data_IF_016822665871
#
_entry.id   IF_016822665871
#
_cell.length_a   1.000
_cell.length_b   1.000
_cell.length_c   1.000
_cell.angle_alpha   90.00
_cell.angle_beta   90.00
_cell.angle_gamma   90.00
#
_symmetry.space_group_name_H-M   'P 1'
#
loop_
_entity.id
_entity.type
_entity.pdbx_description
1 polymer ?
#
# COMPACT_ATOMS: atom_id res chain seq x y z
N UNK A 1 -14.17 -21.94 -1.76
CA UNK A 1 -14.81 -21.28 -1.43
C UNK A 1 -14.67 -20.93 -0.31
N UNK A 2 -13.97 -21.09 1.16
CA UNK A 2 -13.32 -20.14 2.33
C UNK A 2 -13.07 -19.39 1.34
N UNK A 3 -12.47 -18.84 0.49
CA UNK A 3 -12.00 -17.45 0.26
C UNK A 3 -12.67 -16.48 0.29
N UNK A 4 -13.93 -16.82 0.15
CA UNK A 4 -14.76 -15.34 0.07
C UNK A 4 -15.36 -15.12 1.72
N UNK A 5 -15.50 -16.31 2.30
CA UNK A 5 -15.84 -16.39 3.45
C UNK A 5 -14.75 -15.40 5.12
N UNK A 6 -15.74 -14.67 5.61
CA UNK A 6 -14.44 -13.96 6.55
C UNK A 6 -15.32 -12.22 6.64
N UNK A 7 -14.00 -11.47 6.92
CA UNK A 7 -14.80 -10.00 7.18
C UNK A 7 -14.26 -9.17 5.60
N UNK A 8 -14.89 -8.71 5.56
CA UNK A 8 -14.58 -7.70 4.29
C UNK A 8 -14.70 -5.65 4.48
N UNK A 9 -13.99 -5.48 4.39
CA UNK A 9 -13.76 -3.60 4.43
C UNK A 9 -14.58 -3.56 3.25
N UNK A 10 -15.77 -2.67 3.52
CA UNK A 10 -16.28 -2.41 2.48
C UNK A 10 -16.97 -0.38 3.24
N UNK A 11 -18.00 0.08 2.43
CA UNK A 11 -18.04 1.63 3.45
C UNK A 11 -18.79 1.26 4.55
N UNK A 12 -19.42 -0.09 4.72
CA UNK A 12 -19.58 -0.57 5.94
C UNK A 12 -19.32 -1.86 6.29
N UNK A 13 -18.21 -2.67 7.55
CA UNK A 13 -17.63 -4.05 7.10
C UNK A 13 -18.98 -4.77 7.15
N UNK A 14 -18.84 -5.88 6.38
CA UNK A 14 -19.52 -7.05 6.43
C UNK A 14 -19.02 -8.51 6.05
N UNK A 15 -19.50 -9.06 7.44
CA UNK A 15 -18.82 -10.38 7.52
C UNK A 15 -19.69 -11.34 7.13
N UNK A 16 -19.05 -12.59 5.95
CA UNK A 16 -19.41 -13.52 5.19
C UNK A 16 -19.17 -14.78 5.51
N UNK A 17 -20.03 -16.10 5.77
CA UNK A 17 -19.91 -17.35 6.20
C UNK A 17 -19.95 -17.56 4.74
N UNK A 18 -19.22 -18.76 4.68
CA UNK A 18 -19.34 -19.96 4.00
C UNK A 18 -20.91 -21.04 4.28
N UNK A 19 -21.31 -21.50 3.09
CA UNK A 19 -22.63 -22.59 3.09
C UNK A 19 -22.29 -23.07 2.29
N UNK A 20 -23.35 -24.16 1.71
CA UNK A 20 -23.41 -24.74 0.44
C UNK A 20 -23.45 -24.18 -0.63
N UNK A 21 -23.92 -23.28 -1.22
CA UNK A 21 -24.20 -22.53 -2.38
C UNK A 21 -22.89 -21.27 -2.62
N UNK A 22 -22.47 -20.80 -1.52
CA UNK A 22 -21.49 -19.78 -1.67
C UNK A 22 -21.18 -19.33 -0.34
N UNK A 23 -20.88 -18.02 0.13
CA UNK A 23 -21.14 -17.04 0.92
C UNK A 23 -22.04 -16.05 1.51
N UNK A 24 -22.81 -16.41 2.46
CA UNK A 24 -24.24 -15.32 2.83
C UNK A 24 -23.60 -14.41 3.67
N UNK A 25 -24.17 -12.97 3.56
CA UNK A 25 -24.14 -12.60 5.24
C UNK A 25 -24.53 -12.59 6.40
N UNK A 26 -24.03 -12.42 6.94
CA UNK A 26 -24.63 -12.85 8.80
C UNK A 26 -26.24 -12.21 8.35
N UNK A 27 -26.84 -11.72 8.33
CA UNK A 27 -28.09 -11.43 8.13
C UNK A 27 -29.31 -12.15 6.99
N UNK A 28 -27.87 -12.83 5.82
CA UNK A 28 -28.88 -13.57 4.98
C UNK A 28 -29.30 -12.55 4.00
N UNK A 29 -29.07 -11.06 3.79
CA UNK A 29 -29.46 -10.41 2.78
C UNK A 29 -28.70 -10.69 1.85
N UNK A 30 -27.44 -10.74 1.85
CA UNK A 30 -26.17 -10.97 0.24
C UNK A 30 -25.38 -11.80 0.43
N UNK A 31 -25.34 -12.40 -0.59
CA UNK A 31 -24.72 -13.13 -1.24
C UNK A 31 -23.52 -13.38 -2.34
N UNK A 32 -22.48 -13.82 -1.64
CA UNK A 32 -21.28 -13.98 -2.83
C UNK A 32 -21.14 -15.00 -3.64
N UNK A 33 -20.89 -15.34 -4.77
CA UNK A 33 -20.52 -16.41 -5.38
C UNK A 33 -19.31 -16.42 -6.25
N UNK A 34 -18.34 -17.27 -6.28
CA UNK A 34 -16.81 -17.25 -6.49
C UNK A 34 -17.32 -18.29 -7.93
N UNK A 35 -16.56 -17.77 -9.25
CA UNK A 35 -16.59 -18.68 -10.07
C UNK A 35 -14.97 -18.54 -10.48
N UNK A 36 -14.31 -20.26 -10.13
CA UNK A 36 -13.14 -20.22 -9.87
C UNK A 36 -12.61 -20.64 -10.95
N UNK A 37 -12.93 -20.75 -11.99
CA UNK A 37 -12.31 -20.55 -13.43
C UNK A 37 -11.68 -19.22 -13.53
N UNK A 38 -12.81 -18.40 -13.45
CA UNK A 38 -12.80 -16.85 -14.10
C UNK A 38 -12.18 -16.00 -12.82
N UNK A 39 -12.42 -16.66 -11.86
CA UNK A 39 -11.96 -15.37 -10.44
C UNK A 39 -13.37 -14.75 -10.37
N UNK A 40 -14.20 -14.45 -11.20
CA UNK A 40 -15.34 -13.66 -11.01
C UNK A 40 -16.34 -13.43 -9.79
N UNK A 41 -16.61 -12.61 -9.70
CA UNK A 41 -17.44 -12.86 -8.12
C UNK A 41 -18.52 -12.13 -8.40
N UNK A 42 -19.44 -12.59 -7.84
CA UNK A 42 -21.14 -12.24 -8.54
C UNK A 42 -21.25 -12.03 -7.02
N UNK A 43 -21.73 -10.54 -6.57
CA UNK A 43 -22.73 -10.45 -5.53
C UNK A 43 -24.72 -10.24 -5.77
N UNK A 44 -24.85 -10.55 -4.87
CA UNK A 44 -26.82 -10.19 -5.28
C UNK A 44 -26.97 -10.30 -3.80
N UNK A 45 -27.99 -9.25 -3.88
CA UNK A 45 -28.66 -8.78 -2.85
C UNK A 45 -30.62 -8.56 -3.29
N UNK A 46 -31.10 -9.26 -3.09
CA UNK A 46 -33.04 -9.14 -3.49
C UNK A 46 -32.40 -9.77 -5.08
N UNK A 47 -33.10 -8.75 -6.03
CA UNK A 47 -33.08 -8.89 -7.37
C UNK A 47 -31.80 -8.41 -7.79
N UNK A 48 -30.90 -7.54 -7.14
CA UNK A 48 -29.83 -6.88 -7.77
C UNK A 48 -28.52 -7.82 -7.96
N UNK A 49 -27.56 -7.91 -8.75
CA UNK A 49 -26.38 -8.64 -9.14
C UNK A 49 -25.13 -7.26 -9.73
N UNK A 50 -24.54 -7.89 -8.76
CA UNK A 50 -23.03 -6.76 -9.24
C UNK A 50 -22.09 -8.13 -9.56
N UNK A 51 -21.27 -8.03 -10.50
CA UNK A 51 -20.22 -8.58 -10.65
C UNK A 51 -18.46 -7.89 -10.83
N UNK A 52 -17.91 -8.41 -10.12
CA UNK A 52 -16.41 -7.85 -9.64
C UNK A 52 -15.68 -9.16 -10.37
N UNK A 53 -13.83 -9.01 -9.86
CA UNK A 53 -12.69 -9.83 -9.79
C UNK A 53 -12.38 -10.00 -8.45
N UNK A 54 -11.88 -11.12 -8.46
CA UNK A 54 -11.39 -11.55 -7.03
C UNK A 54 -9.61 -11.18 -7.51
N UNK A 55 -9.16 -10.47 -6.77
CA UNK A 55 -7.63 -10.47 -7.08
C UNK A 55 -6.09 -10.50 -5.69
N UNK A 56 -5.54 -10.41 -5.56
CA UNK A 56 -4.71 -10.21 -5.06
C UNK A 56 -4.60 -11.53 -3.47
N UNK A 57 -4.52 -13.13 -4.23
CA UNK A 57 -4.92 -14.17 -3.49
C UNK A 57 -6.38 -14.14 -2.96
N UNK A 58 -7.35 -13.62 -3.24
CA UNK A 58 -8.50 -13.37 -2.34
C UNK A 58 -8.67 -12.52 -1.53
N UNK A 59 -7.88 -11.70 -1.27
CA UNK A 59 -7.83 -10.81 -0.32
C UNK A 59 -8.22 -9.16 -0.40
N UNK A 60 -9.00 -9.22 -2.07
CA UNK A 60 -9.37 -7.96 -2.71
C UNK A 60 -10.42 -8.06 -3.58
N UNK A 61 -11.56 -7.78 -3.95
CA UNK A 61 -12.50 -7.94 -4.80
C UNK A 61 -12.56 -6.33 -5.78
N UNK A 62 -12.78 -6.30 -7.24
CA UNK A 62 -12.35 -5.20 -7.81
C UNK A 62 -14.17 -5.12 -8.38
N UNK A 63 -14.84 -4.45 -8.22
CA UNK A 63 -15.92 -4.58 -8.67
C UNK A 63 -16.33 -3.38 -10.00
N UNK A 64 -16.82 -4.24 -10.90
CA UNK A 64 -17.10 -3.42 -12.57
C UNK A 64 -17.43 -1.54 -12.27
N UNK A 65 -17.92 -1.45 -10.81
CA UNK A 65 -18.52 -0.39 -10.87
C UNK A 65 -17.09 0.71 -10.23
N UNK A 66 -16.18 0.02 -10.18
CA UNK A 66 -14.93 0.76 -9.61
C UNK A 66 -14.91 0.71 -8.21
N UNK A 67 -16.02 0.21 -7.43
CA UNK A 67 -15.81 -0.19 -6.11
C UNK A 67 -14.72 -1.18 -6.03
N UNK A 68 -13.72 -1.09 -4.81
CA UNK A 68 -12.90 -2.26 -4.36
C UNK A 68 -13.45 -3.06 -3.05
N UNK A 69 -13.20 -4.21 -2.46
CA UNK A 69 -13.64 -4.43 -1.33
C UNK A 69 -12.36 -5.22 -0.80
N UNK A 70 -11.73 -4.81 0.37
CA UNK A 70 -10.94 -6.01 0.73
C UNK A 70 -10.63 -6.60 2.23
N UNK A 71 -10.48 -7.63 2.40
CA UNK A 71 -10.20 -8.30 3.62
C UNK A 71 -9.28 -7.53 4.77
N UNK A 72 -9.79 -7.35 5.78
CA UNK A 72 -8.31 -7.63 6.76
C UNK A 72 -7.53 -8.52 6.85
N UNK A 73 -6.40 -8.30 5.75
CA UNK A 73 -5.17 -9.64 6.19
C UNK A 73 -5.13 -9.25 7.70
N UNK A 74 -5.25 -10.68 8.63
CA UNK A 74 -4.68 -10.31 9.70
C UNK A 74 -2.98 -10.17 9.28
N UNK A 75 -2.65 -9.45 9.94
CA UNK A 75 -1.02 -8.95 9.59
C UNK A 75 -0.41 -10.06 10.62
N UNK A 76 -0.05 -11.30 10.20
CA UNK A 76 0.96 -12.41 10.28
C UNK A 76 1.98 -10.90 10.94
N UNK A 77 2.58 -11.17 12.23
CA UNK A 77 3.28 -10.05 12.23
C UNK A 77 4.74 -10.90 11.95
N UNK A 78 5.43 -11.20 11.20
CA UNK A 78 6.32 -11.47 10.50
C UNK A 78 7.39 -10.27 11.22
N UNK A 79 7.88 -11.07 12.58
CA UNK A 79 9.06 -9.89 13.51
C UNK A 79 10.25 -9.69 12.60
N UNK A 80 10.27 -10.32 11.38
CA UNK A 80 11.58 -10.00 10.43
C UNK A 80 11.32 -9.66 9.18
N UNK A 81 11.59 -8.40 8.22
CA UNK A 81 11.39 -7.96 7.07
C UNK A 81 13.01 -7.86 6.47
N UNK A 82 13.55 -9.08 6.39
CA UNK A 82 15.08 -9.46 6.01
C UNK A 82 15.56 -8.46 4.64
N UNK A 83 15.14 -8.66 3.67
CA UNK A 83 14.88 -8.08 2.38
C UNK A 83 13.92 -6.62 2.14
N UNK A 84 14.12 -5.63 1.20
CA UNK A 84 13.39 -4.44 1.16
C UNK A 84 11.89 -4.24 0.85
N UNK A 85 11.35 -5.77 0.63
CA UNK A 85 10.02 -5.86 0.53
C UNK A 85 9.80 -6.95 1.14
N UNK A 86 8.20 -7.22 1.87
CA UNK A 86 8.12 -8.49 2.55
C UNK A 86 7.24 -9.20 1.69
N UNK A 87 6.86 -10.46 2.01
CA UNK A 87 6.47 -11.32 1.09
C UNK A 87 4.82 -10.54 0.63
N UNK A 88 4.23 -10.13 1.47
CA UNK A 88 2.98 -9.77 1.15
C UNK A 88 3.04 -8.38 -0.27
N UNK A 89 4.29 -7.76 -0.01
CA UNK A 89 4.41 -7.01 -0.97
C UNK A 89 4.97 -7.31 -2.13
N UNK A 90 5.98 -8.48 -2.54
CA UNK A 90 5.89 -9.24 -3.13
C UNK A 90 4.95 -9.52 -3.92
N UNK A 91 4.36 -10.44 -3.33
CA UNK A 91 2.87 -11.02 -4.10
C UNK A 91 2.14 -10.24 -4.56
N UNK A 92 1.65 -9.16 -4.13
CA UNK A 92 0.78 -7.87 -4.89
C UNK A 92 2.00 -7.03 -6.46
N UNK A 93 2.94 -7.22 -6.16
CA UNK A 93 3.74 -6.97 -7.01
C UNK A 93 3.97 -8.28 -8.55
N UNK A 94 3.60 -9.34 -8.15
CA UNK A 94 4.38 -10.91 -8.74
C UNK A 94 2.70 -10.49 -9.71
N UNK A 95 1.58 -10.03 -8.82
CA UNK A 95 0.22 -10.16 -9.33
C UNK A 95 0.14 -8.81 -10.29
N UNK A 96 0.50 -7.76 -9.87
CA UNK A 96 0.70 -6.58 -11.01
C UNK A 96 1.45 -6.93 -12.34
N UNK A 97 2.43 -7.64 -12.23
CA UNK A 97 3.83 -7.98 -13.51
C UNK A 97 2.37 -9.05 -14.39
N UNK A 98 2.04 -10.30 -13.47
CA UNK A 98 1.09 -11.16 -14.22
C UNK A 98 -0.04 -10.71 -15.00
N UNK A 99 -0.32 -9.47 -14.67
CA UNK A 99 -2.13 -8.47 -15.01
C UNK A 99 -1.39 -8.11 -16.56
N UNK A 100 -0.16 -7.62 -16.19
CA UNK A 100 0.98 -6.64 -17.32
C UNK A 100 1.33 -7.84 -18.63
N UNK A 101 1.44 -9.32 -18.27
CA UNK A 101 2.72 -10.01 -18.96
C UNK A 101 1.13 -10.88 -19.35
N UNK A 102 0.59 -11.22 -20.37
CA UNK A 102 -0.48 -12.34 -21.20
C UNK A 102 0.59 -12.54 -21.72
N UNK A 103 1.27 -14.26 -21.65
CA UNK A 103 1.61 -15.02 -22.51
C UNK A 103 0.91 -16.11 -23.07
N UNK A 104 0.57 -15.96 -24.54
CA UNK A 104 -0.29 -16.82 -25.27
C UNK A 104 0.22 -18.19 -24.76
N UNK A 105 -0.76 -19.34 -24.45
CA UNK A 105 -0.46 -20.70 -24.17
C UNK A 105 0.20 -20.78 -22.87
N UNK A 106 -0.11 -20.01 -22.20
CA UNK A 106 0.60 -20.29 -20.30
C UNK A 106 -1.08 -20.11 -19.14
N UNK A 107 -1.31 -20.76 -18.78
CA UNK A 107 -2.37 -20.42 -17.40
C UNK A 107 -2.07 -19.51 -16.59
N UNK A 108 -2.65 -18.43 -16.07
CA UNK A 108 -2.36 -17.70 -14.75
C UNK A 108 -1.06 -18.38 -13.72
N UNK A 109 -1.51 -19.21 -13.24
CA UNK A 109 -0.77 -19.90 -12.38
C UNK A 109 0.37 -20.23 -13.01
N UNK A 110 0.70 -20.73 -13.95
CA UNK A 110 1.70 -21.00 -14.96
C UNK A 110 3.25 -19.68 -14.79
N UNK A 111 2.12 -18.34 -15.27
CA UNK A 111 2.83 -17.46 -15.27
C UNK A 111 3.51 -16.69 -14.07
N UNK A 112 2.47 -16.96 -13.10
CA UNK A 112 2.95 -16.30 -12.18
C UNK A 112 3.63 -16.97 -11.30
N UNK A 113 3.97 -18.31 -11.63
CA UNK A 113 5.27 -19.07 -11.03
C UNK A 113 6.34 -18.65 -11.82
N UNK A 114 6.80 -18.44 -13.20
CA UNK A 114 7.80 -18.15 -13.47
C UNK A 114 8.19 -16.96 -13.17
N UNK A 115 6.94 -16.10 -12.82
CA UNK A 115 7.48 -14.49 -12.49
C UNK A 115 8.10 -14.36 -11.09
N UNK A 116 7.56 -15.54 -10.24
CA UNK A 116 7.81 -15.29 -8.89
C UNK A 116 8.97 -15.42 -8.56
N UNK A 117 9.92 -16.56 -9.34
CA UNK A 117 11.47 -16.78 -9.39
C UNK A 117 12.11 -15.53 -9.17
N UNK A 118 12.42 -14.94 -10.28
CA UNK A 118 12.60 -13.83 -10.82
C UNK A 118 13.03 -12.40 -10.17
N UNK A 119 11.08 -12.14 -9.52
CA UNK A 119 10.82 -10.97 -8.62
C UNK A 119 11.72 -11.43 -7.20
N UNK A 120 11.49 -12.69 -6.64
CA UNK A 120 12.07 -12.91 -5.20
C UNK A 120 13.74 -12.44 -5.28
N UNK A 121 14.22 -13.30 -6.34
CA UNK A 121 15.73 -12.77 -6.52
C UNK A 121 16.13 -11.24 -6.36
N UNK A 122 15.28 -10.43 -7.69
CA UNK A 122 15.29 -9.05 -7.55
C UNK A 122 15.03 -8.44 -6.33
N UNK A 123 14.30 -8.36 -5.36
CA UNK A 123 14.12 -8.41 -3.95
C UNK A 123 15.14 -8.54 -3.22
N UNK A 124 16.24 -9.72 -3.38
CA UNK A 124 17.08 -9.58 -1.85
C UNK A 124 18.14 -8.99 -2.50
N UNK A 125 18.23 -8.65 -3.67
CA UNK A 125 19.62 -7.63 -4.66
C UNK A 125 18.94 -6.57 -4.09
N UNK A 126 17.72 -5.64 -3.84
CA UNK A 126 17.16 -4.59 -3.89
C UNK A 126 17.59 -3.30 -3.12
N UNK A 127 18.33 -3.94 -1.16
CA UNK A 127 19.02 -2.93 -0.70
C UNK A 127 20.30 -2.70 -0.89
N UNK A 128 21.12 -3.82 -1.45
CA UNK A 128 22.13 -3.49 -1.92
C UNK A 128 22.14 -2.46 -2.95
N UNK A 129 21.73 -2.65 -3.86
CA UNK A 129 21.60 -2.07 -5.36
C UNK A 129 21.03 -0.49 -5.14
N UNK A 130 19.61 -0.38 -4.16
CA UNK A 130 19.60 1.21 -2.98
C UNK A 130 20.89 1.75 -2.51
N UNK A 131 21.72 1.03 -2.17
CA UNK A 131 23.15 1.52 -1.56
C UNK A 131 23.84 1.70 -1.92
N UNK A 132 23.93 1.20 -3.12
CA UNK A 132 25.31 1.21 -4.18
C UNK A 132 25.09 2.83 -5.20
N UNK A 133 23.47 3.81 -5.00
CA UNK A 133 23.15 4.42 -5.54
C UNK A 133 22.74 5.88 -5.34
N UNK A 134 22.33 5.61 -4.38
CA UNK A 134 21.53 6.66 -3.07
C UNK A 134 22.45 7.19 -1.76
N UNK A 135 21.96 7.92 -1.44
CA UNK A 135 22.62 8.59 0.03
C UNK A 135 21.85 8.02 0.82
N UNK A 136 22.65 7.63 1.63
CA UNK A 136 22.10 6.87 3.35
C UNK A 136 21.04 7.16 3.97
N UNK A 137 20.92 8.61 3.95
CA UNK A 137 19.71 9.26 4.31
C UNK A 137 18.46 9.08 3.61
N UNK A 138 18.37 8.84 1.95
CA UNK A 138 17.49 8.09 1.69
C UNK A 138 16.94 6.62 1.65
N UNK A 139 17.99 5.69 1.70
CA UNK A 139 17.82 4.63 1.79
C UNK A 139 17.15 4.30 3.10
N UNK A 140 17.65 5.17 3.85
CA UNK A 140 17.04 5.00 5.40
C UNK A 140 15.66 5.12 5.60
N UNK A 141 15.54 6.06 4.82
CA UNK A 141 14.07 6.73 4.34
C UNK A 141 13.10 6.14 3.32
N UNK A 142 13.69 4.96 2.43
CA UNK A 142 12.88 4.15 1.72
C UNK A 142 12.56 3.13 2.02
N UNK A 143 13.71 2.03 2.85
CA UNK A 143 13.53 0.75 3.79
C UNK A 143 12.70 1.23 4.75
N UNK A 144 12.61 2.52 5.77
CA UNK A 144 11.77 2.34 6.51
C UNK A 144 10.30 2.89 6.12
N UNK A 145 9.84 3.49 5.19
CA UNK A 145 8.37 3.29 4.61
C UNK A 145 8.10 1.72 4.05
N UNK A 146 8.78 1.11 3.55
CA UNK A 146 8.52 -0.06 2.91
C UNK A 146 8.33 -1.49 3.77
N UNK A 147 9.14 -0.96 4.79
CA UNK A 147 9.20 -1.51 6.19
C UNK A 147 7.77 -1.90 7.07
N UNK A 148 7.11 -2.98 6.77
CA UNK A 148 5.43 -3.33 6.79
C UNK A 148 5.52 -3.84 8.58
N UNK A 149 6.77 -4.30 9.56
CA UNK A 149 6.78 -4.57 10.89
C UNK A 149 6.90 -3.01 11.47
N UNK A 150 7.13 -1.61 10.87
CA UNK A 150 7.29 -1.12 12.01
C UNK A 150 5.62 -0.11 11.82
N UNK A 151 5.18 0.23 12.90
CA UNK A 151 3.98 1.18 13.07
C UNK A 151 4.38 2.48 12.30
N UNK A 152 3.17 3.06 12.03
CA UNK A 152 2.80 4.73 11.03
C UNK A 152 3.60 5.76 11.64
N UNK A 153 3.55 5.96 13.03
CA UNK A 153 4.20 6.66 14.09
C UNK A 153 5.60 6.49 13.83
N UNK A 154 6.22 5.49 13.96
CA UNK A 154 7.72 4.99 13.72
C UNK A 154 8.46 5.74 12.53
N UNK A 155 7.69 5.41 11.55
CA UNK A 155 7.72 5.28 9.97
C UNK A 155 7.64 7.32 9.50
N UNK A 156 6.96 8.02 10.30
CA UNK A 156 6.91 9.37 10.26
C UNK A 156 8.00 9.95 10.97
N UNK A 157 8.58 9.53 12.08
CA UNK A 157 9.16 10.02 12.71
C UNK A 157 10.56 10.19 12.10
N UNK A 158 10.80 8.86 11.54
CA UNK A 158 12.52 8.50 10.67
C UNK A 158 12.46 9.17 9.78
N UNK A 159 11.58 9.51 8.94
CA UNK A 159 11.39 9.87 7.67
C UNK A 159 11.25 11.49 7.44
N UNK A 160 10.51 11.70 8.95
CA UNK A 160 10.34 13.28 9.14
C UNK A 160 12.29 13.79 9.40
N UNK A 161 13.09 12.84 10.10
CA UNK A 161 14.10 13.54 10.70
C UNK A 161 15.01 13.42 9.12
N UNK A 162 14.94 12.20 8.28
CA UNK A 162 15.72 12.47 7.03
C UNK A 162 15.16 13.71 6.60
N UNK A 163 13.99 13.94 6.09
CA UNK A 163 13.48 15.22 5.21
C UNK A 163 14.27 16.64 5.89
N UNK A 164 13.99 16.53 7.40
CA UNK A 164 14.44 17.53 8.37
C UNK A 164 15.84 17.64 8.20
N UNK A 165 16.86 16.72 7.96
CA UNK A 165 18.20 17.15 7.73
C UNK A 165 18.52 17.36 6.28
N UNK A 166 17.79 16.86 5.11
CA UNK A 166 18.30 16.89 3.34
C UNK A 166 17.44 18.31 3.39
N UNK A 167 16.12 18.55 3.58
CA UNK A 167 15.38 19.41 3.01
C UNK A 167 15.23 20.95 3.54
N UNK A 168 14.89 20.76 5.26
CA UNK A 168 14.32 21.85 5.48
C UNK A 168 15.38 23.29 5.57
N UNK A 169 16.70 23.04 5.59
CA UNK A 169 17.81 24.35 5.42
C UNK A 169 17.68 25.05 3.92
N UNK A 170 18.36 23.70 2.69
CA UNK A 170 18.39 24.44 1.89
C UNK A 170 16.38 24.57 1.16
N UNK A 171 15.73 24.32 1.65
CA UNK A 171 14.16 25.40 1.66
C UNK A 171 14.19 26.37 2.10
N UNK A 172 14.79 26.43 3.36
CA UNK A 172 14.30 27.53 4.14
C UNK A 172 15.40 29.18 3.38
N UNK A 173 16.43 28.45 3.18
CA UNK A 173 17.40 29.72 2.06
C UNK A 173 17.12 29.79 1.10
N UNK A 174 16.22 28.61 0.20
CA UNK A 174 15.82 29.27 -1.33
C UNK A 174 14.51 29.27 -1.12
N UNK A 175 14.05 29.83 -0.44
CA UNK A 175 12.46 30.66 0.14
C UNK A 175 12.76 32.04 0.55
N UNK A 176 13.79 31.99 1.74
CA UNK A 176 14.37 33.40 2.49
C UNK A 176 14.93 34.28 1.03
N UNK A 177 14.50 35.93 0.91
CA UNK A 177 14.06 36.39 -0.11
C UNK A 177 13.53 36.13 -1.21
N UNK A 178 12.26 35.22 -1.08
CA UNK A 178 11.42 34.97 -2.10
C UNK A 178 10.03 35.56 -1.48
N UNK A 179 10.05 34.96 -0.50
CA UNK A 179 8.61 35.59 0.49
C UNK A 179 9.45 36.68 1.75
N UNK A 180 8.78 37.94 1.48
CA UNK A 180 9.03 38.85 2.09
C UNK A 180 8.05 39.18 3.42
N UNK A 181 8.31 38.79 4.62
CA UNK A 181 7.09 39.28 5.53
C UNK A 181 7.31 41.11 6.04
N UNK A 182 6.41 41.98 5.67
CA UNK A 182 6.48 43.18 6.19
C UNK A 182 6.06 43.12 7.94
N UNK A 183 6.68 43.78 8.65
CA UNK A 183 7.21 44.29 9.91
C UNK A 183 8.11 42.91 10.33
N UNK A 184 8.72 41.36 9.94
CA UNK A 184 10.04 41.34 10.59
C UNK A 184 11.36 41.59 10.57
N UNK A 185 11.85 41.62 11.35
CA UNK A 185 13.50 41.14 11.09
C UNK A 185 13.60 40.22 10.12
N UNK A 186 14.97 40.61 9.64
CA UNK A 186 15.48 39.61 9.12
C UNK A 186 15.69 38.14 9.54
N UNK A 187 16.67 38.03 10.52
CA UNK A 187 16.50 36.89 11.43
C UNK A 187 14.95 36.68 12.38
N UNK A 188 13.70 37.76 12.25
CA UNK A 188 12.78 36.63 12.57
C UNK A 188 12.03 36.33 11.49
N UNK A 189 12.46 36.77 9.82
CA UNK A 189 11.21 36.23 9.21
C UNK A 189 12.29 34.58 8.57
N UNK A 190 13.45 34.51 9.08
CA UNK A 190 14.38 33.48 8.64
C UNK A 190 13.75 31.93 10.12
N UNK A 191 13.73 32.57 11.01
CA UNK A 191 12.53 31.62 11.95
C UNK A 191 11.18 31.14 11.79
N UNK A 192 10.87 32.11 11.10
CA UNK A 192 9.58 31.83 10.42
C UNK A 192 9.00 31.50 9.55
N UNK A 193 9.81 31.36 8.42
CA UNK A 193 10.09 30.53 7.32
C UNK A 193 10.73 29.36 7.65
N UNK A 194 11.54 29.11 8.43
CA UNK A 194 12.36 27.45 9.04
C UNK A 194 11.06 26.65 9.55
N UNK A 195 10.49 27.86 10.64
CA UNK A 195 8.86 26.96 11.04
C UNK A 195 7.63 26.66 10.24
N UNK A 196 7.29 27.24 9.25
CA UNK A 196 6.64 26.96 8.30
C UNK A 196 7.43 25.77 7.42
N UNK A 197 8.20 25.57 6.59
CA UNK A 197 9.00 24.76 6.36
C UNK A 197 8.82 23.18 6.92
N UNK A 198 9.45 23.27 8.47
CA UNK A 198 9.24 22.10 9.04
C UNK A 198 7.85 21.80 9.30
N UNK A 199 6.69 22.35 9.08
CA UNK A 199 5.27 22.41 9.44
C UNK A 199 4.63 21.72 8.44
N UNK A 200 5.25 22.13 7.25
CA UNK A 200 4.81 21.56 6.04
C UNK A 200 5.66 20.43 5.66
N UNK A 201 6.39 19.99 6.02
CA UNK A 201 7.67 18.70 5.93
C UNK A 201 6.57 17.87 7.01
N UNK A 202 6.45 17.97 8.04
CA UNK A 202 5.68 17.28 9.00
C UNK A 202 4.02 16.93 8.29
N UNK A 203 3.56 17.52 7.79
CA UNK A 203 1.97 17.44 7.16
C UNK A 203 2.45 16.55 6.02
N UNK A 204 3.27 16.69 4.96
CA UNK A 204 3.49 16.09 3.81
C UNK A 204 3.99 14.39 4.41
N UNK A 205 4.59 13.93 5.17
CA UNK A 205 5.36 13.11 5.14
C UNK A 205 4.55 11.97 6.08
N UNK A 206 3.35 12.77 7.26
CA UNK A 206 2.19 12.38 7.49
C UNK A 206 1.16 11.67 6.75
N UNK A 207 0.64 12.31 5.09
CA UNK A 207 -0.09 12.28 4.52
C UNK A 207 0.66 11.47 3.72
N UNK A 208 1.71 11.44 3.36
CA UNK A 208 2.09 10.11 2.86
C UNK A 208 2.22 9.15 2.90
N UNK A 209 2.91 8.66 4.89
CA UNK A 209 2.50 7.33 5.44
C UNK A 209 1.34 7.17 5.22
N UNK A 210 0.77 7.66 5.59
CA UNK A 210 -0.82 7.06 5.93
C UNK A 210 -1.59 6.94 4.35
N UNK A 211 -1.16 7.47 3.45
CA UNK A 211 -1.84 7.45 2.32
C UNK A 211 -1.29 6.32 1.80
N UNK A 212 0.01 5.70 1.77
CA UNK A 212 0.46 4.29 1.50
C UNK A 212 -0.17 3.27 2.41
N UNK A 213 -0.37 3.45 3.65
CA UNK A 213 -0.99 2.51 4.51
C UNK A 213 -2.36 2.27 3.95
N UNK A 214 -3.04 3.26 3.65
CA UNK A 214 -4.58 3.03 3.12
C UNK A 214 -4.71 2.63 1.63
N UNK A 215 -3.54 2.33 0.61
CA UNK A 215 -3.45 1.87 -0.60
C UNK A 215 -3.51 0.12 -0.19
N UNK A 216 -2.73 -0.31 1.06
CA UNK A 216 -2.42 -1.40 1.48
C UNK A 216 -1.34 -2.14 0.76
N UNK A 217 -0.35 -1.34 0.10
CA UNK A 217 0.80 -0.96 0.17
C UNK A 217 2.02 -1.80 0.89
N UNK A 218 1.36 -0.98 2.10
CA UNK A 218 2.63 -1.06 3.22
C UNK A 218 1.52 -0.56 4.61
#
# INVERSE_FOLDING_TARGET
>A
MAVLAGCWSTPLAMIFNEDDEGCTSENGDIRLRLDQETLSVTLMSGDQEVTGKLINAGTRIRWMNGATWSKPVEREVTLEQPDLLSDRQLDGIIDRINESFNVIFLSESMERSLIEGPVKQVNGMLKECLGSIMVEDWKLALETLLDETKASEGKIAIVQDVLGRQLRDPLTEALNGKINFPLLTEGMEEKMLRTVVDKVLDRMVAAAVLGMEETGFV
#
